data_IF_802595600710
#
_entry.id   IF_802595600710
#
_cell.length_a   1.000
_cell.length_b   1.000
_cell.length_c   1.000
_cell.angle_alpha   90.00
_cell.angle_beta   90.00
_cell.angle_gamma   90.00
#
_symmetry.space_group_name_H-M   'P 1'
#
loop_
_entity.id
_entity.type
_entity.pdbx_description
1 polymer ?
#
# COMPACT_ATOMS: atom_id res chain seq x y z
N UNK A 1 -3.80 -71.48 -19.44
CA UNK A 1 -3.48 -69.98 -18.93
C UNK A 1 -4.26 -69.00 -20.36
N UNK A 2 -5.25 -68.69 -19.25
CA UNK A 2 -5.80 -67.06 -20.15
C UNK A 2 -5.32 -65.96 -19.98
N UNK A 3 -4.19 -65.28 -20.64
CA UNK A 3 -3.88 -63.98 -20.60
C UNK A 3 -4.52 -62.57 -20.96
N UNK A 4 -5.13 -62.23 -20.07
CA UNK A 4 -6.28 -61.05 -20.50
C UNK A 4 -5.59 -59.71 -21.12
N UNK A 5 -6.24 -59.24 -22.19
CA UNK A 5 -5.42 -57.95 -22.27
C UNK A 5 -6.37 -56.70 -22.28
N UNK A 6 -6.08 -56.25 -21.00
CA UNK A 6 -6.81 -54.90 -20.84
C UNK A 6 -6.44 -53.80 -22.39
N UNK A 7 -7.93 -53.41 -22.81
CA UNK A 7 -7.70 -51.82 -23.16
C UNK A 7 -8.21 -51.22 -22.86
N UNK A 8 -7.02 -49.92 -22.56
CA UNK A 8 -7.62 -48.43 -22.37
C UNK A 8 -8.06 -47.40 -23.07
N UNK A 9 -9.43 -47.09 -23.34
CA UNK A 9 -9.66 -46.18 -23.99
C UNK A 9 -9.67 -45.29 -23.63
N UNK A 10 -9.27 -43.92 -24.10
CA UNK A 10 -8.45 -42.56 -23.99
C UNK A 10 -9.94 -42.22 -24.84
N UNK A 11 -10.51 -41.30 -23.86
CA UNK A 11 -11.75 -40.56 -24.46
C UNK A 11 -10.78 -39.20 -24.12
N UNK A 12 -10.58 -38.49 -25.80
CA UNK A 12 -10.10 -37.19 -25.92
C UNK A 12 -11.56 -36.34 -25.90
N UNK A 13 -11.83 -35.58 -24.87
CA UNK A 13 -12.79 -34.29 -25.09
C UNK A 13 -11.86 -33.28 -25.54
N UNK A 14 -11.97 -32.94 -26.95
CA UNK A 14 -11.77 -31.57 -27.63
C UNK A 14 -12.74 -30.76 -26.93
N UNK A 15 -12.59 -29.46 -25.84
CA UNK A 15 -13.18 -28.37 -25.58
C UNK A 15 -13.03 -27.42 -27.08
N UNK A 16 -13.78 -26.53 -27.43
CA UNK A 16 -13.48 -25.59 -28.71
C UNK A 16 -14.04 -24.20 -28.19
N UNK A 17 -13.42 -24.21 -26.73
CA UNK A 17 -13.94 -22.63 -26.35
C UNK A 17 -12.96 -21.95 -27.24
N UNK A 18 -13.52 -20.41 -27.70
CA UNK A 18 -12.91 -19.68 -28.71
C UNK A 18 -12.34 -18.53 -27.21
N UNK A 19 -10.85 -18.94 -27.21
CA UNK A 19 -10.21 -18.11 -26.40
C UNK A 19 -10.36 -16.63 -26.39
N UNK A 20 -11.08 -16.04 -25.72
CA UNK A 20 -11.48 -14.60 -26.10
C UNK A 20 -10.12 -14.43 -25.82
N UNK A 21 -9.29 -13.40 -26.15
CA UNK A 21 -8.18 -12.97 -26.05
C UNK A 21 -8.40 -11.53 -24.97
N UNK A 22 -8.13 -12.26 -23.71
CA UNK A 22 -8.09 -10.87 -22.82
C UNK A 22 -7.18 -10.00 -23.17
N UNK A 23 -7.73 -8.65 -22.83
CA UNK A 23 -6.46 -7.52 -23.13
C UNK A 23 -5.81 -7.80 -22.39
N UNK A 24 -4.62 -7.63 -21.97
CA UNK A 24 -3.62 -7.58 -21.34
C UNK A 24 -3.24 -6.29 -21.28
N UNK A 25 -2.95 -5.64 -20.07
CA UNK A 25 -2.26 -4.16 -19.82
C UNK A 25 -1.19 -4.70 -19.51
N UNK A 26 0.01 -3.45 -19.94
CA UNK A 26 1.48 -4.06 -19.60
C UNK A 26 2.15 -2.94 -18.96
N UNK A 27 2.86 -2.98 -17.71
CA UNK A 27 4.22 -2.55 -17.28
C UNK A 27 5.18 -3.19 -17.68
N UNK A 28 5.68 -2.17 -17.90
CA UNK A 28 7.53 -2.54 -18.62
C UNK A 28 8.35 -1.33 -17.85
N UNK A 29 9.35 -1.74 -17.36
CA UNK A 29 10.66 -1.64 -16.81
C UNK A 29 11.81 -2.16 -16.73
N UNK A 30 12.93 -1.27 -15.73
CA UNK A 30 14.09 -2.10 -15.18
C UNK A 30 14.14 -1.88 -13.68
N UNK A 31 15.31 -2.82 -13.36
CA UNK A 31 15.65 -3.33 -12.07
C UNK A 31 17.09 -2.46 -11.69
N UNK A 32 17.26 -2.10 -11.27
CA UNK A 32 18.72 -1.57 -10.65
C UNK A 32 19.17 -2.38 -9.49
N UNK A 33 20.19 -2.88 -8.99
CA UNK A 33 21.25 -3.53 -7.81
C UNK A 33 22.20 -2.54 -7.55
N UNK A 34 22.55 -2.86 -6.09
CA UNK A 34 23.60 -2.12 -5.69
C UNK A 34 25.17 -2.69 -6.43
N UNK A 35 25.95 -1.69 -6.00
CA UNK A 35 27.23 -2.23 -7.34
C UNK A 35 27.38 -3.27 -6.75
N UNK A 36 27.78 -4.38 -7.93
CA UNK A 36 28.16 -5.75 -7.56
C UNK A 36 27.35 -7.12 -6.99
N UNK A 37 25.77 -6.75 -7.00
CA UNK A 37 24.82 -7.49 -7.13
C UNK A 37 24.47 -7.77 -8.40
N UNK A 38 23.68 -8.98 -8.89
CA UNK A 38 23.19 -9.67 -10.03
C UNK A 38 21.90 -8.89 -9.86
N UNK A 39 21.17 -8.75 -10.92
CA UNK A 39 19.69 -8.14 -11.22
C UNK A 39 19.17 -9.68 -11.20
N UNK A 40 19.57 -10.69 -11.93
CA UNK A 40 19.16 -11.77 -13.04
C UNK A 40 18.24 -12.71 -11.67
N UNK A 41 17.10 -13.08 -11.72
CA UNK A 41 16.18 -13.80 -10.76
C UNK A 41 15.40 -12.46 -9.65
N UNK A 42 15.69 -11.74 -9.38
CA UNK A 42 15.31 -10.58 -9.07
C UNK A 42 13.16 -10.64 -9.59
N UNK A 43 12.67 -11.29 -8.71
CA UNK A 43 11.45 -10.92 -8.41
C UNK A 43 10.12 -9.62 -8.90
N UNK A 44 9.83 -9.39 -9.60
CA UNK A 44 9.21 -8.32 -9.99
C UNK A 44 7.34 -8.38 -9.63
N UNK A 45 6.71 -7.95 -8.79
CA UNK A 45 5.18 -8.15 -8.66
C UNK A 45 4.70 -6.87 -8.29
N UNK A 46 3.61 -6.94 -9.14
CA UNK A 46 2.85 -5.79 -9.52
C UNK A 46 0.92 -6.08 -8.74
N UNK A 47 0.88 -5.80 -7.46
CA UNK A 47 -0.58 -5.28 -6.67
C UNK A 47 -1.06 -4.71 -6.75
N UNK A 48 -2.58 -5.34 -7.12
CA UNK A 48 -3.72 -3.99 -6.89
C UNK A 48 -3.56 -3.13 -5.41
N UNK A 49 -3.63 -2.03 -5.50
CA UNK A 49 -3.81 -1.03 -4.43
C UNK A 49 -5.06 -1.25 -3.82
N UNK A 50 -5.31 -1.15 -2.37
CA UNK A 50 -4.06 -0.73 -1.74
C UNK A 50 -2.61 -2.52 -1.66
N UNK A 51 -1.89 -2.70 -1.41
CA UNK A 51 -1.02 -3.79 -1.52
C UNK A 51 -1.62 -4.56 -0.33
N UNK A 52 -1.78 -4.25 0.88
CA UNK A 52 -2.03 -4.78 1.93
C UNK A 52 -3.47 -6.14 2.07
N UNK A 53 -3.91 -5.29 0.62
CA UNK A 53 -5.33 -5.91 0.48
C UNK A 53 -4.51 -6.80 -0.91
N UNK A 54 -4.08 -7.11 -1.58
CA UNK A 54 -3.08 -7.07 -3.05
C UNK A 54 -4.17 -8.41 -3.56
N UNK A 55 -5.33 -8.15 -4.23
CA UNK A 55 -6.10 -9.04 -4.79
C UNK A 55 -5.96 -9.57 -6.18
N UNK A 56 -5.14 -8.70 -6.82
CA UNK A 56 -4.38 -9.66 -8.34
C UNK A 56 -3.00 -9.08 -7.42
N UNK A 57 -2.37 -10.50 -7.67
CA UNK A 57 -1.01 -10.31 -7.58
C UNK A 57 -0.16 -10.75 -9.25
N UNK A 58 0.48 -9.95 -9.65
CA UNK A 58 1.25 -10.76 -10.96
C UNK A 58 2.73 -10.43 -10.72
N UNK A 59 3.16 -11.60 -11.20
CA UNK A 59 4.53 -11.60 -11.06
C UNK A 59 5.67 -11.81 -12.32
N UNK A 60 6.74 -11.30 -12.65
CA UNK A 60 7.47 -11.82 -13.64
C UNK A 60 8.83 -11.83 -13.00
N UNK A 61 9.95 -12.70 -13.51
CA UNK A 61 11.34 -12.05 -13.66
C UNK A 61 11.91 -11.14 -14.20
N UNK A 62 12.83 -10.63 -13.62
CA UNK A 62 13.62 -9.92 -14.97
C UNK A 62 14.93 -10.25 -15.69
N UNK A 63 15.06 -9.91 -16.65
CA UNK A 63 15.87 -10.62 -17.88
C UNK A 63 17.41 -10.69 -17.09
N UNK A 64 18.53 -10.87 -17.57
CA UNK A 64 19.83 -10.71 -17.72
C UNK A 64 20.64 -9.01 -17.31
N UNK A 65 19.22 -8.01 -18.20
CA UNK A 65 19.96 -6.51 -18.26
C UNK A 65 18.98 -5.90 -17.34
N UNK A 66 18.08 -6.85 -16.16
CA UNK A 66 17.36 -6.27 -15.51
C UNK A 66 16.01 -5.62 -16.05
N UNK A 67 15.83 -5.82 -17.21
CA UNK A 67 14.04 -5.18 -17.56
C UNK A 67 13.23 -6.40 -17.54
N UNK A 68 11.82 -5.72 -16.96
CA UNK A 68 10.52 -6.46 -16.85
C UNK A 68 9.53 -6.11 -17.74
N UNK A 69 8.36 -7.08 -17.59
CA UNK A 69 7.24 -7.05 -18.17
C UNK A 69 6.11 -7.77 -17.45
N UNK A 70 5.58 -6.90 -17.15
CA UNK A 70 4.21 -7.43 -16.03
C UNK A 70 3.29 -7.13 -17.36
N UNK A 71 2.25 -8.35 -17.53
CA UNK A 71 1.03 -8.72 -18.08
C UNK A 71 -0.06 -8.81 -17.31
N UNK A 72 -1.04 -7.61 -17.02
CA UNK A 72 -2.00 -7.44 -16.11
C UNK A 72 -3.15 -7.67 -16.87
N UNK A 73 -4.34 -7.59 -15.36
CA UNK A 73 -6.17 -8.14 -16.06
C UNK A 73 -7.10 -6.86 -16.64
N UNK A 74 -6.33 -5.84 -16.02
CA UNK A 74 -6.98 -4.73 -15.97
C UNK A 74 -5.89 -3.08 -15.76
N UNK A 75 -6.63 -2.27 -16.42
CA UNK A 75 -6.15 -0.49 -16.33
C UNK A 75 -5.33 -0.52 -14.66
N UNK A 76 -5.92 -0.86 -13.92
CA UNK A 76 -5.70 -0.62 -12.38
C UNK A 76 -4.77 0.37 -11.75
N UNK A 77 -5.26 0.99 -10.73
CA UNK A 77 -3.80 1.29 -9.87
C UNK A 77 -2.96 0.33 -9.06
N UNK A 78 -1.84 -0.10 -9.47
CA UNK A 78 -0.85 -0.95 -8.99
C UNK A 78 0.34 -0.81 -8.45
N UNK A 79 0.76 -1.16 -6.95
CA UNK A 79 2.17 -1.19 -6.45
C UNK A 79 3.17 -1.71 -7.00
N UNK A 80 3.67 -1.40 -7.35
CA UNK A 80 5.09 -2.54 -7.73
C UNK A 80 5.91 -2.88 -7.06
N UNK A 81 6.85 -4.24 -6.57
CA UNK A 81 7.81 -4.06 -5.82
C UNK A 81 8.52 -5.07 -6.61
N UNK A 82 9.95 -5.29 -5.94
CA UNK A 82 11.09 -6.04 -6.47
C UNK A 82 11.67 -6.55 -5.66
N UNK A 83 12.03 -7.50 -5.23
CA UNK A 83 12.43 -8.83 -4.03
C UNK A 83 13.70 -9.54 -4.89
N UNK A 84 15.14 -9.43 -4.40
CA UNK A 84 15.93 -10.72 -4.96
C UNK A 84 16.28 -11.08 -3.28
N UNK A 85 16.52 -12.73 -3.41
CA UNK A 85 16.67 -13.97 -2.80
C UNK A 85 17.69 -14.33 -3.41
N UNK A 86 18.95 -13.89 -3.28
CA UNK A 86 20.38 -14.53 -3.36
C UNK A 86 20.27 -15.77 -2.67
N UNK A 87 20.24 -16.18 -1.32
CA UNK A 87 20.22 -16.85 -0.53
C UNK A 87 19.60 -18.05 -0.27
N UNK A 88 18.76 -18.36 -1.26
CA UNK A 88 17.01 -18.96 -1.71
C UNK A 88 16.49 -19.39 0.13
N UNK A 89 16.94 -18.68 1.41
CA UNK A 89 16.31 -18.62 2.18
C UNK A 89 14.66 -17.99 2.60
N UNK A 90 14.15 -17.82 1.59
CA UNK A 90 12.79 -16.79 1.84
C UNK A 90 12.72 -15.50 1.78
N UNK A 91 13.64 -15.19 2.89
CA UNK A 91 13.92 -13.72 3.53
C UNK A 91 13.79 -12.50 2.27
N UNK A 92 14.31 -12.83 1.38
CA UNK A 92 14.45 -11.66 0.71
C UNK A 92 15.54 -10.60 0.86
N UNK A 93 16.84 -10.75 0.16
CA UNK A 93 18.06 -10.00 0.78
C UNK A 93 18.28 -8.47 0.31
N UNK A 94 17.60 -8.20 -0.95
CA UNK A 94 17.21 -7.15 -1.06
C UNK A 94 15.46 -6.61 -1.95
N UNK A 95 14.77 -5.26 -1.44
CA UNK A 95 13.72 -4.74 -1.91
C UNK A 95 14.07 -4.09 -2.43
N UNK A 96 12.78 -3.58 -3.25
CA UNK A 96 12.22 -2.08 -4.09
C UNK A 96 11.15 -1.83 -4.46
N UNK A 97 10.81 -0.68 -3.63
CA UNK A 97 9.15 -0.46 -4.14
C UNK A 97 9.75 0.89 -5.08
N UNK A 98 8.85 0.70 -6.10
CA UNK A 98 8.52 1.40 -7.06
C UNK A 98 7.70 2.97 -6.73
N UNK A 99 8.14 4.20 -7.08
CA UNK A 99 7.82 5.38 -7.00
C UNK A 99 6.90 5.64 -5.41
N UNK A 100 7.95 5.56 -4.59
CA UNK A 100 7.50 5.41 -2.69
C UNK A 100 6.23 4.74 -2.82
N UNK A 101 5.92 3.39 -3.25
CA UNK A 101 4.54 2.53 -3.23
C UNK A 101 3.59 3.88 -3.34
N UNK A 102 3.95 4.71 -4.57
CA UNK A 102 2.20 5.31 -5.00
C UNK A 102 1.83 4.23 -6.13
N UNK A 103 0.82 4.30 -6.47
CA UNK A 103 0.07 3.98 -7.52
C UNK A 103 0.69 4.07 -8.78
N UNK A 104 0.55 3.00 -9.47
CA UNK A 104 0.85 2.98 -10.97
C UNK A 104 -0.28 2.30 -11.80
N UNK A 105 -0.59 3.08 -12.89
CA UNK A 105 -1.82 2.89 -13.66
C UNK A 105 -1.07 1.80 -14.74
N UNK A 106 -1.63 1.00 -15.28
CA UNK A 106 -1.66 0.17 -16.39
C UNK A 106 -2.50 1.00 -18.11
N UNK A 107 -1.30 1.14 -18.96
CA UNK A 107 -0.08 0.37 -19.55
C UNK A 107 0.59 1.55 -18.60
N UNK A 108 1.71 0.99 -18.56
CA UNK A 108 2.97 1.54 -18.11
C UNK A 108 4.28 1.55 -18.63
N UNK A 109 5.09 2.20 -19.07
CA UNK A 109 6.87 2.00 -19.71
C UNK A 109 7.61 2.68 -19.32
N UNK A 110 8.99 2.63 -18.94
CA UNK A 110 10.32 3.27 -18.82
C UNK A 110 10.23 3.51 -17.02
N UNK A 111 9.17 2.26 -16.18
CA UNK A 111 9.31 2.26 -15.12
C UNK A 111 11.02 1.71 -13.95
N UNK A 112 11.50 2.89 -13.76
CA UNK A 112 12.90 2.67 -12.77
C UNK A 112 12.64 2.09 -11.49
N UNK A 113 13.35 0.79 -11.30
CA UNK A 113 13.29 0.31 -9.71
C UNK A 113 14.58 -0.07 -9.41
N UNK A 114 15.26 0.50 -8.10
CA UNK A 114 16.20 0.51 -7.97
C UNK A 114 16.12 -0.47 -6.10
N UNK A 115 16.57 -1.24 -6.19
CA UNK A 115 16.97 -2.18 -5.02
C UNK A 115 17.83 -1.49 -3.84
N UNK A 116 17.80 -1.93 -2.72
CA UNK A 116 18.24 -1.59 -1.50
C UNK A 116 18.87 -3.37 -0.69
N UNK A 117 19.59 -3.45 -0.05
CA UNK A 117 19.73 -4.50 0.42
C UNK A 117 18.89 -4.64 1.95
N UNK A 118 18.19 -5.54 2.57
CA UNK A 118 17.21 -5.77 3.44
C UNK A 118 18.07 -5.76 4.90
N UNK A 119 17.63 -4.76 5.75
CA UNK A 119 18.78 -4.29 6.94
C UNK A 119 19.93 -3.34 6.86
N UNK A 120 20.37 -3.60 5.62
CA UNK A 120 21.06 -2.59 5.21
C UNK A 120 20.17 -1.09 4.74
N UNK A 121 19.75 -0.47 6.08
CA UNK A 121 18.59 0.91 5.50
C UNK A 121 19.08 1.15 5.07
N UNK A 122 18.57 2.18 4.38
CA UNK A 122 18.71 3.00 2.89
C UNK A 122 19.56 4.01 3.46
N UNK A 123 21.10 3.85 3.41
CA UNK A 123 21.92 4.74 3.51
C UNK A 123 21.37 6.19 2.59
N UNK A 124 19.97 6.56 2.75
CA UNK A 124 19.83 7.88 2.68
C UNK A 124 21.16 9.04 2.25
N UNK A 125 21.88 8.61 1.05
CA UNK A 125 22.82 10.01 0.93
C UNK A 125 22.99 10.44 1.96
N UNK A 126 24.21 10.64 2.67
CA UNK A 126 23.34 11.17 4.24
C UNK A 126 22.42 11.87 4.33
N UNK A 127 21.28 12.15 4.17
CA UNK A 127 20.36 13.25 4.59
C UNK A 127 20.63 14.12 5.11
N UNK A 128 21.35 15.01 4.42
CA UNK A 128 21.53 16.48 4.36
C UNK A 128 20.91 16.93 5.45
N UNK A 129 21.00 17.55 6.55
CA UNK A 129 20.02 17.83 7.79
C UNK A 129 19.92 19.18 7.21
N UNK A 130 20.49 19.80 6.52
CA UNK A 130 20.71 21.16 5.71
C UNK A 130 19.02 21.96 5.94
N UNK A 131 18.16 21.33 5.69
CA UNK A 131 16.37 22.26 5.55
C UNK A 131 15.97 22.02 7.43
N UNK A 132 16.91 21.07 8.14
CA UNK A 132 15.93 20.93 9.75
C UNK A 132 15.96 22.39 10.53
N UNK A 133 16.89 22.83 10.33
CA UNK A 133 17.15 24.05 10.87
C UNK A 133 16.12 24.73 10.36
N UNK A 134 15.86 24.77 9.18
CA UNK A 134 14.64 26.01 8.33
C UNK A 134 12.91 25.59 8.53
N UNK A 135 13.01 24.47 9.21
CA UNK A 135 12.04 23.59 9.30
C UNK A 135 11.87 23.62 11.39
N UNK A 136 12.31 24.08 12.22
CA UNK A 136 12.50 24.35 13.15
C UNK A 136 10.99 24.71 13.68
N UNK A 137 9.99 25.03 14.82
CA UNK A 137 9.56 25.41 15.62
C UNK A 137 8.19 24.66 15.73
N UNK A 138 6.45 25.14 15.80
CA UNK A 138 5.39 24.80 15.44
C UNK A 138 4.91 25.07 14.20
N UNK A 139 4.09 23.96 13.42
CA UNK A 139 3.54 23.83 12.27
C UNK A 139 2.05 23.50 12.85
N UNK A 140 1.19 23.87 12.17
CA UNK A 140 -0.36 23.56 11.85
C UNK A 140 -1.15 23.57 10.87
N UNK A 141 -1.73 22.43 10.70
CA UNK A 141 -2.53 21.97 10.13
C UNK A 141 -3.80 21.23 10.63
N UNK A 142 -4.96 22.17 9.21
CA UNK A 142 -6.41 22.04 9.75
C UNK A 142 -6.97 21.81 8.43
N UNK A 143 -7.84 20.19 8.28
CA UNK A 143 -8.20 20.14 6.73
C UNK A 143 -9.70 19.39 6.72
N UNK A 144 -10.34 19.52 5.90
CA UNK A 144 -11.42 18.62 6.08
C UNK A 144 -11.42 18.06 4.60
N UNK A 145 -11.04 16.62 3.98
CA UNK A 145 -10.96 15.76 2.90
C UNK A 145 -11.59 14.60 2.99
N UNK A 146 -11.81 14.15 1.32
CA UNK A 146 -11.97 12.73 1.55
C UNK A 146 -10.46 11.84 1.05
N UNK A 147 -11.03 11.30 2.10
CA UNK A 147 -9.81 9.89 2.68
C UNK A 147 -10.49 8.57 2.13
N UNK A 148 -10.04 7.69 1.33
CA UNK A 148 -10.17 6.49 1.51
C UNK A 148 -10.41 5.79 2.38
N UNK A 149 -10.86 5.11 3.67
CA UNK A 149 -11.27 4.31 4.55
C UNK A 149 -11.72 2.83 4.43
N UNK A 150 -11.06 1.84 5.24
CA UNK A 150 -12.02 0.71 4.96
C UNK A 150 -12.98 0.98 6.13
N UNK A 151 -14.50 0.56 5.36
CA UNK A 151 -15.49 0.20 5.95
C UNK A 151 -15.96 -1.39 5.49
N UNK A 152 -16.59 -1.68 6.53
CA UNK A 152 -17.61 -3.45 6.32
C UNK A 152 -18.96 -2.73 5.75
N UNK A 153 -19.50 -3.04 4.77
CA UNK A 153 -20.61 -2.70 4.48
C UNK A 153 -21.11 -4.39 4.08
N UNK A 154 -22.45 -4.05 4.88
CA UNK A 154 -23.55 -5.87 4.26
C UNK A 154 -24.18 -5.26 3.19
N UNK A 155 -23.97 -6.27 1.71
CA UNK A 155 -23.96 -6.67 0.37
C UNK A 155 -24.97 -7.59 0.44
N UNK A 156 -26.09 -7.70 -0.06
CA UNK A 156 -26.57 -8.31 -0.84
C UNK A 156 -26.32 -8.69 -2.41
N UNK A 157 -25.70 -10.34 -2.20
CA UNK A 157 -25.40 -10.26 -3.45
C UNK A 157 -25.82 -11.80 -4.23
N UNK A 158 -25.89 -11.87 -5.32
CA UNK A 158 -26.63 -13.17 -6.04
C UNK A 158 -25.50 -14.51 -5.53
N UNK A 159 -25.78 -15.31 -4.66
CA UNK A 159 -25.40 -16.48 -4.62
C UNK A 159 -24.59 -17.12 -5.32
N UNK A 160 -24.16 -17.47 -6.86
CA UNK A 160 -23.56 -16.97 -7.83
C UNK A 160 -22.47 -16.76 -7.80
N UNK A 161 -22.52 -15.15 -7.67
CA UNK A 161 -21.51 -14.47 -7.35
C UNK A 161 -20.77 -13.38 -5.97
N UNK A 162 -20.91 -14.52 -4.74
CA UNK A 162 -19.94 -14.72 -3.77
C UNK A 162 -18.17 -14.64 -4.20
N UNK A 163 -17.39 -14.18 -4.03
CA UNK A 163 -16.36 -14.43 -4.58
C UNK A 163 -15.81 -15.29 -4.00
N UNK A 164 -15.20 -16.23 -3.86
CA UNK A 164 -14.43 -17.29 -3.05
C UNK A 164 -13.19 -16.31 -2.40
N UNK A 165 -13.36 -15.81 -1.22
CA UNK A 165 -12.24 -15.31 -0.40
C UNK A 165 -12.69 -13.99 -0.08
N UNK A 166 -13.48 -13.35 -0.28
CA UNK A 166 -13.59 -11.94 0.41
C UNK A 166 -15.24 -11.66 1.21
N UNK A 167 -15.22 -12.46 2.49
CA UNK A 167 -16.55 -12.27 3.14
C UNK A 167 -16.70 -13.02 3.99
N UNK A 168 -17.09 -12.78 5.78
CA UNK A 168 -18.05 -13.63 6.02
C UNK A 168 -19.57 -13.78 5.67
N UNK A 169 -19.70 -15.18 4.79
CA UNK A 169 -21.48 -15.23 4.61
C UNK A 169 -21.98 -15.70 5.93
N UNK A 170 -23.38 -14.59 6.42
CA UNK A 170 -24.14 -14.36 7.41
C UNK A 170 -25.11 -15.48 7.04
N UNK A 171 -25.10 -16.42 5.95
CA UNK A 171 -26.34 -17.35 5.46
C UNK A 171 -27.54 -16.55 5.40
N UNK A 172 -27.74 -17.27 3.76
CA UNK A 172 -29.40 -17.00 3.89
C UNK A 172 -30.41 -17.45 4.55
N UNK A 173 -31.30 -16.84 5.20
CA UNK A 173 -32.44 -16.67 5.68
C UNK A 173 -33.59 -16.18 4.53
N UNK A 174 -33.86 -16.88 4.09
CA UNK A 174 -35.62 -17.12 3.56
C UNK A 174 -36.09 -17.61 2.85
N UNK A 175 -36.28 -18.98 3.46
CA UNK A 175 -37.28 -19.77 2.22
C UNK A 175 -36.20 -20.47 1.05
N UNK A 176 -36.99 -21.93 1.04
CA UNK A 176 -36.62 -22.32 -0.33
C UNK A 176 -36.39 -21.92 -1.51
N UNK A 177 -35.13 -21.09 -2.35
CA UNK A 177 -35.43 -20.80 -3.91
C UNK A 177 -34.54 -19.64 -3.43
N UNK A 178 -34.49 -18.78 -2.46
CA UNK A 178 -33.82 -17.80 -2.32
C UNK A 178 -32.39 -17.67 -2.92
N UNK A 179 -31.92 -16.59 -3.92
CA UNK A 179 -30.71 -16.47 -4.96
C UNK A 179 -29.73 -15.26 -4.52
N UNK A 180 -29.91 -14.86 -3.11
CA UNK A 180 -29.38 -13.46 -2.58
C UNK A 180 -28.57 -14.09 -1.14
N UNK A 181 -27.12 -14.03 -0.85
CA UNK A 181 -27.14 -14.24 0.14
C UNK A 181 -26.42 -12.49 1.11
N UNK A 182 -26.29 -12.61 2.10
CA UNK A 182 -26.15 -11.02 2.93
C UNK A 182 -24.37 -11.61 3.22
N UNK A 183 -23.26 -10.58 2.36
CA UNK A 183 -22.04 -10.63 2.87
C UNK A 183 -21.61 -9.50 3.50
N UNK A 184 -20.51 -9.38 4.36
CA UNK A 184 -20.33 -8.35 5.52
C UNK A 184 -18.57 -8.07 4.02
N UNK A 185 -18.24 -6.86 3.45
CA UNK A 185 -17.69 -6.60 2.35
C UNK A 185 -16.90 -5.50 2.72
N UNK A 186 -15.66 -5.81 3.03
CA UNK A 186 -14.59 -4.70 3.56
C UNK A 186 -14.60 -3.70 2.60
N UNK A 187 -14.68 -2.68 1.94
CA UNK A 187 -14.35 -2.17 1.07
C UNK A 187 -13.83 -0.45 1.63
N UNK A 188 -13.07 -0.01 0.32
CA UNK A 188 -12.79 1.17 0.47
C UNK A 188 -13.47 2.36 -0.09
N UNK A 189 -14.32 2.70 1.08
CA UNK A 189 -15.04 3.56 0.57
C UNK A 189 -14.42 5.68 0.25
N UNK A 190 -14.95 6.04 0.31
CA UNK A 190 -14.38 7.89 0.25
C UNK A 190 -14.96 8.44 1.64
N UNK A 191 -14.49 8.24 2.95
CA UNK A 191 -15.09 9.09 3.84
C UNK A 191 -14.89 10.72 4.52
N UNK A 192 -15.12 11.31 4.34
CA UNK A 192 -15.04 13.00 5.04
C UNK A 192 -14.48 12.52 6.25
N UNK A 193 -13.22 12.99 6.46
CA UNK A 193 -12.38 13.35 7.15
C UNK A 193 -12.05 14.24 7.85
N UNK A 194 -11.87 15.00 9.05
CA UNK A 194 -11.16 16.04 9.61
C UNK A 194 -9.99 15.80 9.96
N UNK A 195 -9.20 16.48 9.60
CA UNK A 195 -8.07 16.25 10.86
C UNK A 195 -7.41 17.56 10.87
N UNK A 196 -6.76 17.47 12.73
CA UNK A 196 -6.05 18.64 12.91
C UNK A 196 -4.66 18.12 13.29
N UNK A 197 -3.69 18.92 13.03
CA UNK A 197 -2.21 18.43 13.32
C UNK A 197 -1.60 19.52 13.95
N UNK A 198 -0.54 18.86 14.39
CA UNK A 198 0.43 19.55 15.25
C UNK A 198 1.95 19.39 15.24
N UNK A 199 2.85 19.63 14.29
CA UNK A 199 4.04 19.39 14.25
C UNK A 199 5.21 20.25 15.20
N UNK A 200 5.93 19.71 16.21
CA UNK A 200 6.89 20.46 16.55
C UNK A 200 8.37 20.08 16.31
N UNK A 201 8.83 20.85 15.44
CA UNK A 201 10.24 20.42 15.30
C UNK A 201 11.71 21.21 16.43
N UNK A 202 12.32 20.61 16.79
CA UNK A 202 13.24 21.35 17.24
C UNK A 202 14.36 21.38 16.46
N UNK A 203 15.89 22.34 16.61
CA UNK A 203 17.06 22.54 16.12
C UNK A 203 18.00 21.76 15.97
N UNK A 204 17.26 20.45 16.71
CA UNK A 204 18.38 19.01 16.52
C UNK A 204 17.95 18.06 15.34
N UNK A 205 16.61 18.20 14.96
CA UNK A 205 15.44 17.55 13.90
C UNK A 205 14.48 16.52 14.53
N UNK A 206 14.62 16.64 15.96
CA UNK A 206 13.90 15.80 16.80
C UNK A 206 12.22 16.54 16.27
N UNK A 207 11.07 15.65 16.45
CA UNK A 207 9.78 15.84 16.47
C UNK A 207 9.33 15.05 17.23
N UNK A 208 7.98 16.01 17.60
CA UNK A 208 6.81 15.73 18.01
C UNK A 208 5.33 16.15 17.43
N UNK A 209 4.65 14.95 16.66
CA UNK A 209 3.97 15.16 15.72
C UNK A 209 2.40 14.79 16.68
N UNK A 210 1.41 15.47 16.85
CA UNK A 210 0.15 15.17 17.38
C UNK A 210 -0.66 15.23 16.57
N UNK A 211 -1.61 14.54 16.12
CA UNK A 211 -2.64 14.27 14.89
C UNK A 211 -4.16 13.83 15.70
N UNK A 212 -5.29 14.63 14.92
CA UNK A 212 -6.09 13.78 15.94
C UNK A 212 -7.37 14.38 14.28
N UNK A 213 -7.68 13.03 14.07
CA UNK A 213 -8.75 12.43 13.37
C UNK A 213 -10.21 12.12 13.59
N UNK A 214 -10.77 12.85 12.85
CA UNK A 214 -12.35 12.62 13.28
C UNK A 214 -13.58 12.55 11.80
N UNK A 215 -13.94 11.26 11.85
CA UNK A 215 -14.64 10.72 10.85
C UNK A 215 -16.28 9.61 10.84
N UNK A 216 -16.83 10.03 10.15
CA UNK A 216 -17.62 9.09 10.59
C UNK A 216 -17.41 7.62 10.59
N UNK A 217 -18.48 6.86 11.72
CA UNK A 217 -18.38 5.36 11.59
C UNK A 217 -19.34 4.79 12.02
N UNK A 218 -20.11 4.30 10.76
CA UNK A 218 -21.92 4.32 10.63
C UNK A 218 -22.24 4.78 11.41
N UNK A 219 -23.58 4.99 12.17
CA UNK A 219 -24.29 6.01 12.90
C UNK A 219 -23.65 6.87 14.02
N UNK A 220 -22.35 6.31 14.66
CA UNK A 220 -21.07 6.82 15.49
C UNK A 220 -20.28 7.99 14.71
N UNK A 221 -19.49 8.80 15.69
CA UNK A 221 -17.95 9.81 15.10
C UNK A 221 -16.84 8.93 15.78
N UNK A 222 -15.87 8.67 15.08
CA UNK A 222 -14.82 7.86 15.82
C UNK A 222 -14.09 9.31 15.75
N UNK A 223 -13.37 9.59 16.41
CA UNK A 223 -12.18 10.29 16.90
C UNK A 223 -10.93 9.27 17.24
N UNK A 224 -9.70 9.48 16.56
CA UNK A 224 -8.20 8.96 16.96
C UNK A 224 -7.14 10.01 16.52
N UNK A 225 -6.53 9.95 17.87
CA UNK A 225 -5.26 10.67 18.44
C UNK A 225 -4.00 10.29 18.37
N UNK A 226 -3.38 10.63 17.68
CA UNK A 226 -1.87 10.05 17.56
C UNK A 226 -0.79 10.99 17.76
N UNK A 227 0.22 10.65 18.57
CA UNK A 227 1.23 11.21 18.99
C UNK A 227 2.29 10.16 18.19
N UNK A 228 3.08 10.95 17.18
CA UNK A 228 4.64 10.27 17.00
C UNK A 228 5.71 11.58 16.94
N UNK A 229 6.73 10.71 18.03
CA UNK A 229 8.32 11.30 18.13
C UNK A 229 9.37 10.64 17.58
N UNK A 230 10.07 11.51 17.01
CA UNK A 230 11.16 10.58 16.66
C UNK A 230 12.28 11.93 15.80
N UNK A 231 12.97 11.25 14.69
CA UNK A 231 13.99 12.71 13.91
C UNK A 231 13.19 12.81 12.44
N UNK A 232 12.87 14.24 12.26
CA UNK A 232 13.32 14.73 10.60
C UNK A 232 14.31 14.13 10.06
N UNK A 233 14.38 13.72 9.23
CA UNK A 233 15.91 13.98 8.08
C UNK A 233 14.84 14.66 6.82
N UNK A 234 16.06 15.01 6.09
CA UNK A 234 15.32 15.92 4.71
C UNK A 234 16.70 15.83 3.95
N UNK A 235 16.57 15.41 2.60
CA UNK A 235 17.16 14.97 1.52
C UNK A 235 16.68 15.41 0.17
N UNK A 236 17.49 16.29 -0.79
CA UNK A 236 16.78 16.34 -2.10
C UNK A 236 14.94 16.71 -2.20
N UNK A 237 14.57 17.49 -1.20
CA UNK A 237 12.84 17.92 -1.16
C UNK A 237 12.14 16.87 -0.99
N UNK A 238 12.43 16.01 0.00
CA UNK A 238 12.33 14.82 0.77
C UNK A 238 12.21 14.91 2.36
N UNK A 239 11.16 14.94 2.80
CA UNK A 239 10.96 15.21 4.21
C UNK A 239 10.97 13.80 5.07
N UNK A 240 11.71 13.10 5.69
CA UNK A 240 11.10 12.07 6.30
C UNK A 240 11.24 11.51 7.95
N UNK A 241 10.05 11.09 8.17
CA UNK A 241 9.49 11.00 9.49
C UNK A 241 10.04 10.31 10.06
N UNK A 242 11.25 9.37 10.91
CA UNK A 242 11.61 8.35 11.54
C UNK A 242 11.31 8.46 12.66
N UNK A 243 9.96 7.53 12.97
CA UNK A 243 9.39 7.55 14.07
C UNK A 243 9.74 6.53 15.07
N UNK A 244 10.32 6.94 16.43
CA UNK A 244 10.92 5.97 17.08
C UNK A 244 10.01 5.66 18.09
N UNK A 245 8.82 6.04 18.48
CA UNK A 245 7.91 5.82 19.02
C UNK A 245 6.30 6.75 18.93
N UNK A 246 5.26 6.47 20.09
CA UNK A 246 4.52 7.20 20.02
C UNK A 246 3.11 6.34 20.30
N UNK A 247 1.84 7.08 20.52
CA UNK A 247 0.92 6.37 21.26
C UNK A 247 -0.49 6.63 19.93
N UNK A 248 -0.90 5.86 20.06
CA UNK A 248 -2.68 6.02 19.04
C UNK A 248 -3.80 5.61 20.01
N UNK A 249 -4.58 6.40 20.19
CA UNK A 249 -5.77 5.92 21.11
C UNK A 249 -7.01 6.42 20.05
N UNK A 250 -8.31 5.86 20.16
CA UNK A 250 -8.99 6.15 19.22
C UNK A 250 -10.55 5.78 20.42
N UNK A 251 -11.96 6.58 19.69
CA UNK A 251 -12.80 6.78 20.87
C UNK A 251 -14.03 6.97 19.67
N UNK A 252 -15.02 6.45 20.06
CA UNK A 252 -16.56 6.47 19.11
C UNK A 252 -17.35 7.15 20.45
N UNK A 253 -18.39 8.07 19.65
CA UNK A 253 -19.33 8.83 20.02
C UNK A 253 -20.35 7.77 20.75
N UNK A 254 -20.03 6.01 20.43
CA UNK A 254 -21.02 5.21 20.90
C UNK A 254 -20.35 4.26 21.83
N UNK A 255 -19.26 4.80 23.02
CA UNK A 255 -18.87 4.76 23.85
C UNK A 255 -17.70 3.31 23.57
N UNK A 256 -17.44 2.86 22.60
CA UNK A 256 -16.11 1.99 22.07
C UNK A 256 -14.67 2.40 22.22
N UNK A 257 -13.51 2.51 22.71
CA UNK A 257 -12.46 3.21 22.15
C UNK A 257 -11.35 1.87 22.29
N UNK A 258 -9.78 2.11 22.35
CA UNK A 258 -8.73 1.60 22.27
C UNK A 258 -7.53 2.78 22.41
N UNK A 259 -6.74 1.89 22.99
CA UNK A 259 -5.08 2.61 22.44
C UNK A 259 -4.11 1.64 22.31
N UNK A 260 -2.83 1.76 22.41
CA UNK A 260 -2.04 1.10 21.61
C UNK A 260 -0.67 2.00 21.52
N UNK A 261 0.27 1.34 20.96
CA UNK A 261 1.40 2.17 20.97
C UNK A 261 1.93 2.30 19.08
N UNK A 262 2.70 3.30 18.94
CA UNK A 262 2.93 3.57 17.75
C UNK A 262 4.70 3.17 17.67
N UNK A 263 4.87 1.80 16.76
CA UNK A 263 6.22 1.48 16.60
C UNK A 263 7.29 2.24 15.61
N UNK A 264 8.31 1.62 16.00
CA UNK A 264 9.25 2.17 14.72
C UNK A 264 8.92 2.38 13.45
N UNK A 265 9.26 3.65 12.60
CA UNK A 265 8.55 3.46 11.37
C UNK A 265 8.91 4.58 10.49
N UNK A 266 9.39 4.37 9.15
CA UNK A 266 9.59 5.67 8.38
C UNK A 266 8.49 6.05 7.63
N UNK A 267 8.74 7.32 7.63
CA UNK A 267 6.92 7.90 6.48
C UNK A 267 7.93 9.23 5.44
N UNK A 268 7.60 8.82 4.40
CA UNK A 268 9.02 9.74 3.54
C UNK A 268 7.72 10.82 2.79
N UNK A 269 7.65 11.63 2.10
CA UNK A 269 7.44 12.91 2.00
C UNK A 269 8.24 13.52 1.01
N UNK A 270 7.33 13.95 -0.25
CA UNK A 270 7.83 15.15 -1.22
C UNK A 270 7.40 16.76 -0.04
N UNK A 271 8.29 17.68 0.17
CA UNK A 271 8.08 19.11 0.91
C UNK A 271 8.44 20.45 -0.46
N UNK A 272 7.59 21.23 0.71
CA UNK A 272 8.13 22.79 0.37
C UNK A 272 7.98 23.34 1.25
N UNK A 273 9.04 24.38 1.54
CA UNK A 273 8.43 25.68 2.34
C UNK A 273 8.61 26.56 1.58
N UNK A 274 7.45 27.59 1.94
CA UNK A 274 7.59 29.01 1.56
C UNK A 274 7.38 29.64 2.80
N UNK A 275 8.32 30.61 3.02
CA UNK A 275 8.33 31.21 4.26
C UNK A 275 7.14 30.97 5.66
N UNK A 276 6.16 31.28 6.01
CA UNK A 276 5.80 30.36 7.04
C UNK A 276 5.12 29.35 6.95
N UNK A 277 4.61 28.46 5.51
CA UNK A 277 4.30 27.71 4.88
C UNK A 277 5.13 26.26 4.60
N UNK A 278 4.68 25.34 5.13
CA UNK A 278 4.90 23.99 4.79
C UNK A 278 3.92 23.24 3.72
N UNK A 279 4.19 23.03 2.99
CA UNK A 279 3.60 21.81 2.31
C UNK A 279 4.21 20.61 2.19
N UNK A 280 3.38 19.21 2.33
CA UNK A 280 3.65 18.07 2.64
C UNK A 280 2.73 17.35 1.35
N UNK A 281 3.72 16.31 0.88
CA UNK A 281 3.05 15.76 -0.38
C UNK A 281 3.63 14.76 -0.50
N UNK A 282 2.28 13.35 -0.79
CA UNK A 282 2.37 11.78 -0.47
C UNK A 282 1.48 10.92 -1.51
N UNK A 283 1.87 9.98 -1.30
CA UNK A 283 0.99 8.60 -2.11
C UNK A 283 -0.61 8.82 -0.81
N UNK A 284 -1.72 8.05 -1.40
CA UNK A 284 -3.04 8.00 -0.53
C UNK A 284 -3.54 9.56 -0.73
N UNK A 285 -3.58 10.71 -1.02
CA UNK A 285 -3.80 11.65 -1.39
C UNK A 285 -3.38 12.55 -0.09
N UNK A 286 -2.25 12.65 0.73
CA UNK A 286 -1.74 13.50 1.53
C UNK A 286 -1.01 14.62 0.39
N UNK A 287 -1.85 15.46 1.39
CA UNK A 287 -1.58 16.84 1.04
C UNK A 287 -2.10 18.03 1.98
N UNK A 288 -1.16 17.65 3.02
CA UNK A 288 -0.78 18.74 4.40
C UNK A 288 -0.68 20.10 3.93
N UNK A 289 -1.16 21.25 4.06
CA UNK A 289 -0.75 22.41 4.10
C UNK A 289 -0.60 23.02 5.64
N UNK A 290 0.50 23.01 6.18
CA UNK A 290 1.45 23.34 8.10
C UNK A 290 1.74 25.03 7.33
N UNK A 291 0.80 25.77 8.60
CA UNK A 291 1.29 26.66 8.97
C UNK A 291 1.98 27.22 10.35
N UNK A 292 3.07 28.31 10.13
CA UNK A 292 3.71 28.47 11.32
C UNK A 292 2.85 29.53 12.01
N UNK A 293 2.49 29.82 13.19
CA UNK A 293 1.65 30.47 13.85
C UNK A 293 2.40 32.05 13.72
#
# INVERSE_FOLDING_TARGET
>A
MLKSKKIAVLILMASSGAAQAYQSYTITGTVTAPRGVAVKGTQVIACSVPYQECKIEVSTEVDANGQFTLRLPGKGPYQVLASLDEDGDSNGEYLAVARDAAAINAPTSGLAIAMWKVGQQQRAAAATNTDVPALQGTWTHSATSNELVLGSTIKQIASSAVPVGYGTDLGGTFGAGSQTNSVIVTESKPVTVSRKMTLNVAADGTYRWNITKTMPDGGCTKTIKQEKIGRLLTDNGKITFATANGTESWSNTCGKGGSGKIGKSHETYDYSRSGNTLLVNGSGGVRWRFQKP
#
